data_IF_346456878035
#
_entry.id   IF_346456878035
#
_cell.length_a   1.000
_cell.length_b   1.000
_cell.length_c   1.000
_cell.angle_alpha   90.00
_cell.angle_beta   90.00
_cell.angle_gamma   90.00
#
_symmetry.space_group_name_H-M   'P 1'
#
loop_
_entity.id
_entity.type
_entity.pdbx_description
1 polymer ?
#
# COMPACT_ATOMS: atom_id res chain seq x y z
N UNK A 1 84.82 -39.16 -63.98
CA UNK A 1 84.62 -38.17 -65.61
C UNK A 1 83.24 -38.68 -66.09
N UNK A 2 82.06 -37.79 -65.52
CA UNK A 2 80.86 -37.75 -65.55
C UNK A 2 80.23 -38.43 -66.90
N UNK A 3 79.11 -39.69 -67.24
CA UNK A 3 78.01 -39.24 -68.26
C UNK A 3 77.13 -40.50 -67.27
N UNK A 4 75.67 -39.88 -67.53
CA UNK A 4 74.47 -40.84 -66.93
C UNK A 4 74.07 -40.83 -67.79
N UNK A 5 73.54 -42.36 -67.56
CA UNK A 5 73.00 -43.22 -68.36
C UNK A 5 71.54 -42.44 -68.44
N UNK A 6 70.84 -42.80 -69.56
CA UNK A 6 69.56 -43.37 -70.12
C UNK A 6 69.12 -44.27 -69.50
N UNK A 7 67.48 -43.92 -69.22
CA UNK A 7 66.53 -44.95 -69.44
C UNK A 7 64.90 -44.50 -68.65
N UNK A 8 64.11 -44.59 -69.88
CA UNK A 8 63.08 -44.42 -69.58
C UNK A 8 62.07 -45.70 -69.60
N UNK A 9 60.98 -46.34 -69.60
CA UNK A 9 59.64 -45.36 -70.16
C UNK A 9 58.60 -46.15 -69.70
N UNK A 10 57.50 -45.00 -69.63
CA UNK A 10 55.87 -45.36 -69.73
C UNK A 10 55.17 -46.26 -69.34
N UNK A 11 54.19 -46.18 -69.02
CA UNK A 11 53.56 -46.97 -68.64
C UNK A 11 51.79 -46.43 -67.95
N UNK A 12 51.00 -45.91 -69.28
CA UNK A 12 49.41 -45.37 -69.00
C UNK A 12 48.97 -46.34 -67.62
N UNK A 13 48.05 -45.33 -67.55
CA UNK A 13 46.33 -45.44 -67.84
C UNK A 13 45.35 -44.25 -66.80
N UNK A 14 44.33 -44.33 -67.96
CA UNK A 14 43.55 -42.75 -67.70
C UNK A 14 42.31 -43.09 -67.16
N UNK A 15 41.80 -42.12 -67.15
CA UNK A 15 40.40 -41.74 -66.21
C UNK A 15 40.12 -41.54 -64.87
N UNK A 16 39.35 -40.95 -64.57
CA UNK A 16 37.89 -40.08 -65.03
C UNK A 16 37.76 -38.68 -64.33
N UNK A 17 37.15 -37.82 -64.92
CA UNK A 17 35.93 -37.47 -64.40
C UNK A 17 36.34 -35.78 -62.93
N UNK A 18 35.98 -34.52 -63.70
CA UNK A 18 35.41 -33.70 -63.20
C UNK A 18 34.08 -33.78 -62.71
N UNK A 19 32.91 -33.30 -62.12
CA UNK A 19 32.98 -31.94 -61.39
C UNK A 19 32.53 -32.44 -59.79
N UNK A 20 32.27 -31.77 -58.37
CA UNK A 20 30.96 -31.37 -57.67
C UNK A 20 30.79 -30.78 -56.68
N UNK A 21 30.49 -29.23 -57.36
CA UNK A 21 29.69 -28.54 -56.82
C UNK A 21 28.60 -28.36 -55.56
N UNK A 22 28.91 -28.27 -54.23
CA UNK A 22 28.25 -28.69 -53.01
C UNK A 22 27.43 -27.53 -52.97
N UNK A 23 26.18 -27.72 -53.35
CA UNK A 23 24.96 -27.00 -52.55
C UNK A 23 24.75 -26.76 -51.13
N UNK A 24 25.67 -25.69 -50.06
CA UNK A 24 25.15 -26.27 -48.93
C UNK A 24 23.87 -25.42 -48.57
N UNK A 25 23.08 -26.50 -48.03
CA UNK A 25 21.96 -26.44 -47.44
C UNK A 25 22.10 -25.90 -46.24
N UNK A 26 21.46 -24.46 -45.94
CA UNK A 26 21.37 -24.15 -44.58
C UNK A 26 19.91 -25.16 -43.62
N UNK A 27 20.71 -25.97 -42.64
CA UNK A 27 19.58 -26.30 -41.70
C UNK A 27 18.95 -25.35 -41.66
N UNK A 28 17.56 -25.72 -41.13
CA UNK A 28 16.36 -25.70 -39.87
C UNK A 28 15.61 -24.45 -39.99
N UNK A 29 14.62 -24.58 -40.33
CA UNK A 29 13.33 -23.78 -39.96
C UNK A 29 13.38 -23.74 -38.20
N UNK A 30 14.22 -23.20 -37.76
CA UNK A 30 14.65 -22.94 -35.98
C UNK A 30 13.85 -21.02 -35.57
N UNK A 31 12.64 -21.22 -35.28
CA UNK A 31 12.04 -20.69 -34.15
C UNK A 31 11.14 -19.32 -34.65
N UNK A 32 10.44 -19.25 -35.10
CA UNK A 32 9.47 -18.25 -34.59
C UNK A 32 9.01 -17.17 -33.92
N UNK A 33 9.13 -16.11 -34.68
CA UNK A 33 8.78 -15.09 -34.61
C UNK A 33 7.48 -15.03 -33.57
N UNK A 34 8.00 -14.40 -32.18
CA UNK A 34 7.01 -13.55 -31.27
C UNK A 34 7.13 -13.86 -30.25
N UNK A 35 7.82 -12.88 -29.31
CA UNK A 35 8.03 -12.51 -27.98
C UNK A 35 8.58 -11.35 -27.93
N UNK A 36 7.66 -10.50 -27.71
CA UNK A 36 7.77 -9.08 -26.75
C UNK A 36 6.36 -8.39 -26.85
N UNK A 37 5.18 -7.75 -26.12
CA UNK A 37 4.79 -6.90 -26.24
C UNK A 37 5.06 -5.71 -25.48
N UNK A 38 6.44 -4.82 -26.53
CA UNK A 38 7.10 -3.88 -26.08
C UNK A 38 6.40 -2.46 -25.61
N UNK A 39 5.02 -2.24 -25.53
CA UNK A 39 3.89 -1.29 -24.87
C UNK A 39 3.40 -1.87 -23.74
N UNK A 40 3.33 -2.79 -23.46
CA UNK A 40 2.13 -3.42 -22.13
C UNK A 40 3.00 -3.45 -20.66
N UNK A 41 4.53 -3.29 -20.84
CA UNK A 41 5.23 -3.59 -19.61
C UNK A 41 5.66 -2.14 -19.02
N UNK A 42 5.72 -1.37 -19.94
CA UNK A 42 5.97 0.59 -19.28
C UNK A 42 5.03 0.80 -18.82
N UNK A 43 3.66 0.59 -19.43
CA UNK A 43 2.30 0.99 -18.80
C UNK A 43 1.98 -0.17 -17.64
N UNK A 44 2.07 -1.12 -17.32
CA UNK A 44 2.38 -1.78 -15.45
C UNK A 44 2.68 -0.75 -14.78
N UNK A 45 4.36 -0.64 -15.12
CA UNK A 45 5.12 0.35 -14.21
C UNK A 45 4.32 1.54 -14.01
N UNK A 46 4.02 2.20 -14.95
CA UNK A 46 3.44 3.34 -14.47
C UNK A 46 2.02 2.98 -13.87
N UNK A 47 1.10 2.06 -14.31
CA UNK A 47 -0.17 1.91 -12.89
C UNK A 47 0.24 1.51 -11.70
N UNK A 48 1.39 0.70 -11.30
CA UNK A 48 1.91 0.35 -10.08
C UNK A 48 2.07 1.79 -9.58
N UNK A 49 3.28 2.79 -10.33
CA UNK A 49 3.59 3.91 -9.76
C UNK A 49 2.07 4.60 -9.13
N UNK A 50 1.47 4.69 -10.70
CA UNK A 50 0.17 5.70 -9.79
C UNK A 50 -0.89 5.40 -9.03
N UNK A 51 -1.14 3.87 -8.30
CA UNK A 51 -1.30 3.22 -7.49
C UNK A 51 -0.78 3.58 -6.05
N UNK A 52 0.88 3.33 -6.30
CA UNK A 52 1.35 4.21 -4.58
C UNK A 52 1.56 4.74 -4.67
N UNK A 53 1.17 6.16 -5.84
CA UNK A 53 1.10 7.69 -5.06
C UNK A 53 -0.23 7.90 -4.86
N UNK A 54 -1.27 7.38 -5.55
CA UNK A 54 -2.80 7.53 -4.50
C UNK A 54 -2.86 6.94 -3.18
N UNK A 55 -2.18 5.72 -2.93
CA UNK A 55 -2.25 5.77 -1.52
C UNK A 55 -1.07 6.00 -0.63
N UNK A 56 -0.02 6.83 -1.12
CA UNK A 56 0.66 8.24 -0.20
C UNK A 56 -0.30 9.43 -0.49
N UNK A 57 -0.82 9.96 -0.72
CA UNK A 57 -1.89 11.36 -1.17
C UNK A 57 -3.07 10.86 -0.51
N UNK A 58 -4.04 9.94 -0.16
CA UNK A 58 -5.03 9.75 0.37
C UNK A 58 -4.66 9.17 1.92
N UNK A 59 -3.35 8.74 2.32
CA UNK A 59 -3.07 8.55 3.39
C UNK A 59 -2.40 9.29 3.99
N UNK A 60 -1.75 10.34 3.50
CA UNK A 60 -1.45 12.01 3.73
C UNK A 60 -2.30 12.78 4.02
N UNK A 61 -3.46 12.62 3.25
CA UNK A 61 -4.75 13.51 3.27
C UNK A 61 -5.66 13.42 4.54
N UNK A 62 -5.70 11.67 4.71
CA UNK A 62 -6.69 11.21 6.01
C UNK A 62 -5.30 11.47 7.14
N UNK A 63 -4.38 11.70 7.44
CA UNK A 63 -3.31 11.62 8.66
C UNK A 63 -3.78 13.50 8.64
N UNK A 64 -3.82 13.88 7.79
CA UNK A 64 -3.42 15.38 8.08
C UNK A 64 -5.11 16.16 8.34
N UNK A 65 -6.09 15.05 8.38
CA UNK A 65 -7.93 15.43 8.91
C UNK A 65 -7.43 15.98 10.64
N UNK A 66 -7.40 17.34 10.39
CA UNK A 66 -7.36 17.33 12.04
C UNK A 66 -8.55 16.90 12.48
N UNK A 67 -8.11 16.06 13.89
CA UNK A 67 -9.16 15.75 14.84
C UNK A 67 -9.89 16.32 15.15
N UNK A 68 -11.12 15.91 15.83
CA UNK A 68 -11.94 16.78 15.83
C UNK A 68 -11.34 17.27 17.66
N UNK A 69 -11.80 19.11 17.36
CA UNK A 69 -11.49 19.56 18.90
C UNK A 69 -12.50 19.14 19.91
N UNK A 70 -11.40 18.47 20.87
CA UNK A 70 -12.39 18.38 22.02
C UNK A 70 -12.36 19.37 23.34
N UNK A 71 -13.32 19.77 23.03
CA UNK A 71 -13.60 21.08 24.14
C UNK A 71 -14.30 20.72 25.82
N UNK A 72 -13.71 20.75 26.23
CA UNK A 72 -13.41 20.46 27.86
C UNK A 72 -14.02 21.49 28.51
N UNK A 73 -15.14 21.75 29.04
CA UNK A 73 -16.37 22.74 29.52
C UNK A 73 -16.00 22.23 31.58
N UNK A 74 -16.08 23.45 32.32
CA UNK A 74 -16.34 23.45 33.75
C UNK A 74 -17.48 24.03 33.59
N UNK A 75 -18.40 22.96 34.18
CA UNK A 75 -19.99 23.78 35.22
C UNK A 75 -19.60 24.36 36.62
N UNK A 76 -20.09 25.90 36.56
CA UNK A 76 -19.98 26.43 38.13
C UNK A 76 -21.62 26.84 38.07
N UNK A 77 -21.62 26.93 39.65
CA UNK A 77 -22.77 27.26 40.06
C UNK A 77 -22.61 27.57 41.77
N UNK A 78 -23.39 28.32 41.81
CA UNK A 78 -24.14 29.28 43.04
C UNK A 78 -24.10 28.20 44.08
N UNK A 79 -23.36 28.06 45.27
CA UNK A 79 -23.86 27.20 46.31
C UNK A 79 -24.05 27.74 47.02
N UNK A 80 -25.45 27.74 48.12
CA UNK A 80 -25.42 28.17 49.32
C UNK A 80 -26.18 27.19 50.27
N UNK A 81 -25.40 27.39 51.61
CA UNK A 81 -26.07 26.45 52.88
C UNK A 81 -27.31 26.93 52.99
N UNK A 82 -28.11 26.15 53.50
CA UNK A 82 -29.84 26.79 54.08
C UNK A 82 -29.32 25.82 55.31
N UNK A 83 -29.60 26.59 56.64
CA UNK A 83 -29.49 26.05 58.00
C UNK A 83 -30.63 26.51 58.77
N UNK A 84 -30.83 25.88 59.70
CA UNK A 84 -32.06 26.02 60.71
C UNK A 84 -31.72 27.16 61.78
N UNK A 85 -32.13 28.15 62.25
CA UNK A 85 -32.25 29.12 62.84
C UNK A 85 -31.83 28.97 64.53
N UNK A 86 -32.42 27.93 64.81
CA UNK A 86 -32.67 27.08 66.33
C UNK A 86 -32.62 25.76 66.08
N UNK A 87 -32.35 24.88 67.43
CA UNK A 87 -32.01 23.70 67.36
C UNK A 87 -32.73 23.15 67.47
N UNK A 88 -33.30 22.75 66.74
CA UNK A 88 -34.64 21.37 67.01
C UNK A 88 -34.31 19.98 65.91
N UNK A 89 -35.14 18.92 66.42
CA UNK A 89 -34.92 17.43 65.48
C UNK A 89 -35.90 17.61 63.88
N UNK A 90 -34.62 16.83 63.22
CA UNK A 90 -35.35 17.18 61.71
C UNK A 90 -36.59 15.96 61.97
N UNK A 91 -38.02 16.10 61.74
CA UNK A 91 -39.17 15.62 61.94
C UNK A 91 -39.39 15.13 60.66
N UNK A 92 -38.66 15.55 58.90
CA UNK A 92 -39.45 15.22 57.82
C UNK A 92 -38.48 15.99 57.00
N UNK A 93 -37.90 15.20 56.01
CA UNK A 93 -37.18 16.04 54.39
C UNK A 93 -37.98 15.48 53.64
N UNK A 94 -38.30 17.00 53.21
CA UNK A 94 -39.42 17.25 51.72
C UNK A 94 -38.61 16.95 50.49
N UNK A 95 -37.53 17.54 50.15
CA UNK A 95 -36.24 17.00 49.28
C UNK A 95 -35.51 16.04 49.01
N UNK A 96 -35.40 16.05 47.76
CA UNK A 96 -34.04 15.07 47.87
C UNK A 96 -33.11 15.59 46.83
N UNK A 97 -31.81 15.02 46.66
CA UNK A 97 -30.14 15.04 46.18
C UNK A 97 -30.54 15.30 44.93
N UNK A 98 -30.88 16.08 44.17
CA UNK A 98 -31.11 16.18 42.36
C UNK A 98 -32.51 17.05 42.41
N UNK A 99 -33.26 16.93 43.11
CA UNK A 99 -34.79 17.65 43.01
C UNK A 99 -34.54 19.36 42.76
N UNK A 100 -35.11 19.99 41.77
CA UNK A 100 -35.13 21.45 41.31
C UNK A 100 -36.39 21.81 42.43
N UNK A 101 -36.06 22.95 43.28
CA UNK A 101 -36.26 23.57 43.90
C UNK A 101 -36.76 25.14 43.60
N UNK A 102 -37.78 26.21 44.01
CA UNK A 102 -38.13 26.82 44.16
C UNK A 102 -37.98 28.11 45.14
N UNK A 103 -37.62 29.44 45.20
CA UNK A 103 -37.76 30.12 46.47
C UNK A 103 -38.81 30.20 47.08
N UNK A 104 -38.72 29.77 48.38
CA UNK A 104 -39.89 29.77 49.36
C UNK A 104 -40.28 28.30 49.44
N UNK A 105 -39.68 27.37 48.55
CA UNK A 105 -40.19 26.13 48.72
C UNK A 105 -39.47 25.57 50.25
N UNK A 106 -40.60 24.88 51.06
CA UNK A 106 -40.35 24.52 52.07
C UNK A 106 -39.38 23.19 51.83
N UNK A 107 -37.74 22.82 52.38
CA UNK A 107 -36.89 21.86 52.75
C UNK A 107 -37.30 20.86 53.47
N UNK A 108 -37.74 21.18 54.64
CA UNK A 108 -37.49 20.40 55.79
C UNK A 108 -38.35 20.49 57.39
N UNK A 109 -39.20 20.61 57.70
CA UNK A 109 -39.32 20.04 59.02
C UNK A 109 -38.98 20.00 60.42
N UNK A 110 -38.83 21.00 61.06
CA UNK A 110 -38.39 20.75 62.27
C UNK A 110 -39.47 20.70 63.76
N UNK A 111 -39.57 19.64 64.43
CA UNK A 111 -39.73 19.21 65.69
C UNK A 111 -38.83 19.55 66.82
N UNK A 112 -39.79 20.09 68.16
CA UNK A 112 -39.24 21.02 69.10
C UNK A 112 -39.49 20.67 70.35
#
# INVERSE_FOLDING_TARGET
MSESETSGPDAQRPDTTPPVDRPAMPPALEEQSSSAPSGARRWVGVVTIVIVVSFIVVGLWLAFRAPADVVQGMADADSINVSAKISARVSKLLVREGDRVQAGQVLFELDS
#
